data_IF_630290676544
#
_entry.id   IF_630290676544
#
_cell.length_a   1.000
_cell.length_b   1.000
_cell.length_c   1.000
_cell.angle_alpha   90.00
_cell.angle_beta   90.00
_cell.angle_gamma   90.00
#
_symmetry.space_group_name_H-M   'P 1'
#
loop_
_entity.id
_entity.type
_entity.pdbx_description
1 polymer ?
#
# COMPACT_ATOMS: atom_id res chain seq x y z
N UNK A 1 4.12 -16.30 -51.31
CA UNK A 1 4.36 -16.65 -50.12
C UNK A 1 4.87 -17.86 -49.69
N UNK A 2 6.30 -18.05 -49.39
CA UNK A 2 6.81 -19.15 -48.92
C UNK A 2 7.12 -19.14 -47.30
N UNK A 3 6.60 -20.26 -47.12
CA UNK A 3 6.66 -20.40 -45.68
C UNK A 3 8.33 -20.82 -45.29
N UNK A 4 8.82 -20.52 -44.74
CA UNK A 4 10.17 -20.81 -44.00
C UNK A 4 10.00 -21.69 -42.83
N UNK A 5 10.44 -23.04 -43.50
CA UNK A 5 10.19 -24.41 -42.32
C UNK A 5 11.13 -24.07 -41.96
N UNK A 6 10.82 -23.31 -40.41
CA UNK A 6 12.00 -23.41 -39.19
C UNK A 6 12.38 -24.90 -39.02
N UNK A 7 13.33 -25.33 -39.40
CA UNK A 7 13.78 -26.83 -39.03
C UNK A 7 13.55 -26.74 -37.49
N UNK A 8 12.94 -27.54 -37.22
CA UNK A 8 13.20 -28.55 -35.40
C UNK A 8 14.57 -29.20 -35.00
N UNK A 9 15.27 -29.16 -35.39
CA UNK A 9 16.81 -30.08 -35.41
C UNK A 9 17.86 -29.60 -34.74
N UNK A 10 17.90 -29.94 -33.75
CA UNK A 10 18.84 -30.01 -32.89
C UNK A 10 18.88 -28.31 -31.85
N UNK A 11 17.81 -28.48 -31.15
CA UNK A 11 18.23 -28.16 -29.65
C UNK A 11 19.38 -28.43 -29.15
N UNK A 12 20.22 -27.32 -28.71
CA UNK A 12 21.44 -27.97 -27.88
C UNK A 12 20.82 -28.11 -26.34
N UNK A 13 21.28 -29.48 -25.65
CA UNK A 13 21.77 -29.35 -24.22
C UNK A 13 21.57 -28.01 -23.90
N UNK A 14 22.28 -26.99 -24.10
CA UNK A 14 21.84 -25.75 -23.46
C UNK A 14 20.60 -25.40 -23.38
N UNK A 15 19.73 -25.62 -24.36
CA UNK A 15 18.43 -24.88 -24.82
C UNK A 15 17.46 -25.67 -23.59
N UNK A 16 17.95 -27.03 -23.35
CA UNK A 16 16.98 -27.89 -22.29
C UNK A 16 17.94 -27.30 -21.15
N UNK A 17 18.57 -27.35 -20.95
CA UNK A 17 19.37 -26.49 -19.39
C UNK A 17 18.28 -25.21 -19.05
N UNK A 18 18.33 -24.58 -20.61
CA UNK A 18 17.56 -23.10 -20.12
C UNK A 18 16.28 -23.10 -20.07
N UNK A 19 15.55 -23.77 -20.24
CA UNK A 19 14.11 -24.33 -20.38
C UNK A 19 13.84 -24.58 -19.19
N UNK A 20 14.77 -25.86 -18.85
CA UNK A 20 14.77 -26.33 -17.17
C UNK A 20 14.68 -25.28 -15.87
N UNK A 21 15.98 -24.66 -16.12
CA UNK A 21 15.81 -23.47 -15.16
C UNK A 21 14.72 -22.48 -15.48
N UNK A 22 13.95 -22.11 -16.39
CA UNK A 22 12.83 -21.27 -17.05
C UNK A 22 11.63 -21.71 -15.88
N UNK A 23 11.75 -22.78 -16.61
CA UNK A 23 10.39 -23.95 -16.43
C UNK A 23 10.53 -23.92 -14.18
N UNK A 24 11.26 -24.05 -13.67
CA UNK A 24 11.75 -24.24 -12.81
C UNK A 24 11.67 -23.18 -11.89
N UNK A 25 12.27 -21.70 -12.49
CA UNK A 25 11.71 -20.50 -12.20
C UNK A 25 10.19 -20.22 -12.01
N UNK A 26 9.57 -20.37 -13.02
CA UNK A 26 8.25 -19.96 -13.04
C UNK A 26 7.26 -20.90 -11.97
N UNK A 27 7.99 -22.42 -11.42
CA UNK A 27 6.87 -22.98 -10.76
C UNK A 27 7.57 -22.18 -9.66
N UNK A 28 8.34 -21.67 -8.93
CA UNK A 28 8.46 -21.39 -7.63
C UNK A 28 8.13 -20.09 -7.61
N UNK A 29 8.09 -18.94 -8.71
CA UNK A 29 7.22 -17.76 -8.61
C UNK A 29 5.94 -18.04 -8.21
N UNK A 30 5.37 -19.18 -9.10
CA UNK A 30 3.72 -19.72 -8.63
C UNK A 30 3.85 -20.19 -7.65
N UNK A 31 4.19 -20.63 -6.94
CA UNK A 31 4.28 -21.13 -5.38
C UNK A 31 4.46 -20.29 -4.60
N UNK A 32 5.62 -19.17 -4.67
CA UNK A 32 5.58 -17.98 -4.11
C UNK A 32 4.56 -17.22 -4.11
N UNK A 33 3.89 -16.56 -5.50
CA UNK A 33 2.86 -15.64 -5.50
C UNK A 33 1.34 -16.62 -4.63
N UNK A 34 1.07 -18.06 -4.23
CA UNK A 34 0.22 -18.73 -3.67
C UNK A 34 0.11 -17.41 -2.40
N UNK A 35 -1.54 -16.87 -2.09
CA UNK A 35 -2.09 -15.98 -1.17
C UNK A 35 -0.97 -15.87 0.22
N UNK A 36 -0.81 -15.03 0.68
CA UNK A 36 -0.16 -14.99 2.05
C UNK A 36 -0.84 -14.08 3.11
N UNK A 37 -2.10 -14.18 3.75
CA UNK A 37 -3.40 -13.23 4.23
C UNK A 37 -2.70 -13.50 5.97
N UNK A 38 -1.39 -13.98 6.28
CA UNK A 38 -0.33 -13.80 7.62
C UNK A 38 -1.79 -14.56 8.74
N UNK A 39 -1.07 -15.01 9.35
CA UNK A 39 -1.73 -15.76 10.70
C UNK A 39 -2.38 -14.87 11.17
N UNK A 40 -3.87 -15.24 11.22
CA UNK A 40 -5.19 -14.52 12.26
C UNK A 40 -4.90 -14.66 13.22
N UNK A 41 -4.94 -13.43 14.44
CA UNK A 41 -4.74 -13.72 16.01
C UNK A 41 -6.24 -13.08 16.60
N UNK A 42 -6.92 -13.15 17.71
CA UNK A 42 -7.67 -12.40 18.10
C UNK A 42 -8.03 -10.87 18.08
N UNK A 43 -6.65 -10.31 18.26
CA UNK A 43 -6.98 -8.92 17.75
C UNK A 43 -7.54 -8.06 16.31
N UNK A 44 -7.01 -9.50 15.56
CA UNK A 44 -7.45 -8.92 14.03
C UNK A 44 -8.85 -9.10 13.84
N UNK A 45 -9.47 -10.19 14.68
CA UNK A 45 -10.53 -10.38 14.61
C UNK A 45 -11.57 -9.43 15.14
N UNK A 46 -11.28 -8.46 16.11
CA UNK A 46 -11.89 -7.63 16.52
C UNK A 46 -11.77 -6.14 15.47
N UNK A 47 -10.69 -6.27 14.52
CA UNK A 47 -11.14 -5.03 13.67
C UNK A 47 -12.59 -5.43 12.94
N UNK A 48 -13.18 -4.13 12.75
CA UNK A 48 -14.65 -3.94 12.13
C UNK A 48 -14.53 -4.41 10.47
N UNK A 49 -13.85 -3.51 10.02
CA UNK A 49 -13.43 -3.89 8.28
C UNK A 49 -13.20 -5.37 8.30
N UNK A 50 -12.80 -6.36 8.66
CA UNK A 50 -12.59 -7.88 8.50
C UNK A 50 -13.99 -8.02 9.26
N UNK A 51 -14.75 -7.54 10.08
CA UNK A 51 -15.99 -8.13 10.37
C UNK A 51 -16.83 -8.11 9.20
N UNK A 52 -16.80 -7.17 8.50
CA UNK A 52 -17.87 -6.59 7.39
C UNK A 52 -17.29 -7.26 6.54
N UNK A 53 -15.96 -7.79 5.43
CA UNK A 53 -15.92 -8.95 4.68
C UNK A 53 -16.53 -10.17 5.31
N UNK A 54 -16.18 -10.54 6.33
CA UNK A 54 -17.21 -12.02 7.06
C UNK A 54 -18.02 -12.30 6.96
N UNK A 55 -19.16 -11.00 6.75
CA UNK A 55 -20.48 -10.48 6.40
C UNK A 55 -21.15 -11.03 5.15
N UNK A 56 -20.24 -10.10 4.25
CA UNK A 56 -20.47 -10.34 3.23
C UNK A 56 -19.82 -11.70 2.73
N UNK A 57 -18.80 -12.48 2.68
CA UNK A 57 -19.03 -13.97 2.81
C UNK A 57 -20.05 -15.00 3.00
N UNK A 58 -20.86 -14.24 4.51
CA UNK A 58 -21.42 -15.36 4.84
C UNK A 58 -22.84 -14.90 4.34
N UNK A 59 -23.29 -13.70 3.65
CA UNK A 59 -24.10 -13.40 3.13
C UNK A 59 -24.29 -14.08 1.83
N UNK A 60 -22.83 -14.81 1.14
CA UNK A 60 -22.89 -15.49 -0.68
C UNK A 60 -23.18 -16.84 -0.02
N UNK A 61 -22.61 -17.30 1.56
CA UNK A 61 -22.62 -18.46 1.47
C UNK A 61 -24.09 -19.31 1.86
N UNK A 62 -24.56 -18.18 2.97
CA UNK A 62 -26.27 -18.29 3.32
C UNK A 62 -27.29 -18.27 1.61
N UNK A 63 -26.56 -17.91 0.63
CA UNK A 63 -27.30 -17.68 -0.86
C UNK A 63 -26.64 -18.93 -1.38
N UNK A 64 -25.59 -19.77 -0.55
CA UNK A 64 -25.25 -21.21 -1.42
C UNK A 64 -26.11 -22.12 -0.68
N UNK A 65 -26.83 -21.70 0.47
CA UNK A 65 -27.67 -22.82 1.35
C UNK A 65 -26.62 -22.91 2.74
N UNK A 66 -25.34 -22.41 2.55
CA UNK A 66 -24.66 -22.54 3.85
C UNK A 66 -25.06 -21.28 4.85
N UNK A 67 -25.48 -21.58 6.33
CA UNK A 67 -25.54 -20.74 7.12
C UNK A 67 -24.68 -20.84 8.12
N UNK A 68 -23.91 -19.87 8.39
CA UNK A 68 -22.85 -19.69 9.56
C UNK A 68 -22.90 -18.52 10.43
N UNK A 69 -22.83 -18.84 11.72
CA UNK A 69 -22.90 -17.75 12.86
C UNK A 69 -21.52 -16.77 12.78
N UNK A 70 -21.16 -15.47 13.20
CA UNK A 70 -20.32 -14.71 13.15
C UNK A 70 -19.44 -15.67 14.17
N UNK A 71 -19.69 -16.54 15.18
CA UNK A 71 -18.28 -16.86 15.87
C UNK A 71 -17.96 -18.13 15.32
N UNK A 72 -18.81 -19.35 14.37
CA UNK A 72 -18.42 -20.01 13.23
C UNK A 72 -17.60 -19.80 12.36
N UNK A 73 -17.54 -18.56 11.84
CA UNK A 73 -17.26 -17.87 10.32
C UNK A 73 -15.93 -17.19 11.47
N UNK A 74 -15.66 -16.91 12.06
CA UNK A 74 -14.44 -16.35 13.09
C UNK A 74 -13.44 -17.29 13.25
N UNK A 75 -13.89 -18.51 13.42
CA UNK A 75 -13.43 -20.10 14.12
C UNK A 75 -12.92 -20.65 13.08
N UNK A 76 -13.94 -20.69 11.88
CA UNK A 76 -13.54 -21.15 10.71
C UNK A 76 -12.05 -20.59 9.68
N UNK A 77 -12.50 -19.22 9.79
CA UNK A 77 -11.27 -18.51 8.65
C UNK A 77 -10.04 -18.25 10.07
N UNK A 78 -10.23 -18.39 11.14
CA UNK A 78 -8.78 -17.94 11.57
C UNK A 78 -8.26 -19.99 11.83
N UNK A 79 -8.82 -20.70 11.92
CA UNK A 79 -8.46 -22.10 11.88
C UNK A 79 -7.47 -22.35 10.35
N UNK A 80 -8.65 -22.15 9.19
CA UNK A 80 -8.11 -22.19 7.65
C UNK A 80 -7.37 -21.52 7.30
N UNK A 81 -7.00 -20.27 7.58
CA UNK A 81 -5.85 -19.25 7.47
C UNK A 81 -4.59 -20.24 8.35
N UNK A 82 -4.67 -20.42 9.61
CA UNK A 82 -3.65 -20.39 10.10
C UNK A 82 -3.02 -21.55 9.54
N UNK A 83 -3.74 -23.15 9.34
CA UNK A 83 -3.43 -24.17 8.47
C UNK A 83 -3.00 -23.84 7.45
N UNK A 84 -3.18 -23.29 6.38
CA UNK A 84 -3.10 -22.86 4.90
C UNK A 84 -1.90 -22.06 5.29
N UNK A 85 -1.22 -21.19 6.33
CA UNK A 85 -0.16 -20.79 6.43
C UNK A 85 0.80 -21.58 7.02
N UNK A 86 0.96 -22.35 7.49
CA UNK A 86 1.58 -23.65 8.26
C UNK A 86 1.47 -24.48 6.79
N UNK A 87 0.97 -25.17 5.63
CA UNK A 87 1.05 -25.56 4.95
C UNK A 87 2.39 -24.91 3.56
N UNK A 88 1.78 -23.87 3.65
CA UNK A 88 2.70 -22.46 2.66
C UNK A 88 3.97 -22.68 3.70
N UNK A 89 4.09 -22.48 4.66
CA UNK A 89 5.48 -22.50 5.53
C UNK A 89 5.93 -23.91 4.60
N UNK A 90 5.49 -25.10 4.73
CA UNK A 90 6.50 -26.39 4.95
C UNK A 90 7.01 -26.30 3.16
N UNK A 91 5.61 -26.14 2.38
CA UNK A 91 5.90 -25.84 0.42
C UNK A 91 7.06 -25.14 0.40
N UNK A 92 7.17 -23.57 0.79
CA UNK A 92 8.22 -22.68 0.31
C UNK A 92 9.65 -22.77 1.09
N UNK A 93 9.33 -23.25 2.28
CA UNK A 93 10.67 -23.34 3.32
C UNK A 93 12.04 -23.97 2.61
N UNK A 94 12.24 -24.97 1.86
CA UNK A 94 12.99 -25.87 0.67
C UNK A 94 13.57 -24.89 0.08
N UNK A 95 12.53 -24.15 -0.71
CA UNK A 95 12.99 -22.82 -1.78
C UNK A 95 13.54 -21.39 -1.42
N UNK A 96 13.09 -21.08 0.42
CA UNK A 96 13.34 -19.83 0.32
C UNK A 96 14.79 -19.26 0.57
N UNK A 97 16.13 -20.43 0.18
CA UNK A 97 17.60 -19.27 -0.20
C UNK A 97 17.63 -19.47 -1.81
N UNK A 98 16.85 -19.96 -2.36
CA UNK A 98 16.73 -19.20 -3.72
C UNK A 98 16.27 -18.21 -3.99
N UNK A 99 15.00 -17.85 -2.86
CA UNK A 99 14.60 -16.20 -3.12
C UNK A 99 15.28 -15.32 -2.44
N UNK A 100 16.03 -15.49 -1.78
CA UNK A 100 17.47 -14.92 -0.95
C UNK A 100 18.24 -14.17 -1.80
N UNK A 101 18.98 -15.20 -2.66
CA UNK A 101 20.06 -15.17 -3.68
C UNK A 101 19.40 -14.28 -4.74
N UNK A 102 18.27 -14.42 -5.72
CA UNK A 102 17.79 -13.90 -5.98
C UNK A 102 17.14 -12.75 -6.04
N UNK A 103 16.45 -12.68 -4.70
CA UNK A 103 16.01 -10.93 -4.48
C UNK A 103 14.65 -11.39 -5.04
N UNK A 104 14.14 -12.56 -5.31
CA UNK A 104 12.88 -12.37 -5.94
C UNK A 104 11.34 -12.55 -5.24
N UNK A 105 12.02 -11.86 -3.80
CA UNK A 105 10.96 -12.02 -2.28
C UNK A 105 10.12 -10.97 -2.61
N UNK A 106 8.32 -11.75 -2.72
CA UNK A 106 7.17 -10.70 -3.06
C UNK A 106 7.28 -10.09 -1.44
N UNK A 107 7.53 -8.88 -1.00
CA UNK A 107 7.41 -8.21 0.28
C UNK A 107 5.61 -8.12 0.76
N UNK A 108 4.63 -7.94 -0.44
CA UNK A 108 3.70 -6.97 -1.15
C UNK A 108 2.87 -7.97 -0.08
N UNK A 109 1.54 -8.05 0.20
CA UNK A 109 0.48 -8.74 0.19
C UNK A 109 -0.40 -8.74 -0.82
N UNK A 110 -0.39 -9.03 -1.68
CA UNK A 110 -1.56 -8.78 -3.22
C UNK A 110 -3.02 -9.09 -2.97
N UNK A 111 -3.48 -9.14 -1.35
CA UNK A 111 -4.85 -9.96 -1.46
C UNK A 111 -5.25 -9.44 0.25
N UNK A 112 -4.80 -8.16 0.72
CA UNK A 112 -5.30 -7.77 2.30
C UNK A 112 -6.53 -7.66 1.95
N UNK A 113 -7.51 -7.40 3.05
CA UNK A 113 -8.43 -6.90 3.22
C UNK A 113 -8.49 -5.51 2.66
N UNK A 114 -9.55 -4.83 1.88
CA UNK A 114 -9.89 -3.38 1.59
C UNK A 114 -9.88 -2.54 2.54
N UNK A 115 -8.53 -1.46 2.72
CA UNK A 115 -8.83 -0.56 3.63
C UNK A 115 -9.76 0.25 3.09
N UNK A 116 -11.30 0.36 3.96
CA UNK A 116 -12.28 1.11 3.54
C UNK A 116 -11.88 3.02 4.47
N UNK A 117 -11.05 3.06 4.96
CA UNK A 117 -10.62 3.92 5.46
C UNK A 117 -8.92 4.68 5.42
N UNK A 118 -9.08 4.64 3.91
CA UNK A 118 -7.07 5.52 3.27
C UNK A 118 -7.17 6.44 3.79
N UNK A 119 -5.76 6.86 3.95
CA UNK A 119 -5.41 8.07 4.53
C UNK A 119 -5.11 8.74 3.06
N UNK A 120 -4.95 10.14 3.17
CA UNK A 120 -4.75 11.42 1.93
C UNK A 120 -4.00 12.10 2.82
N UNK A 121 -2.59 12.41 1.90
CA UNK A 121 -1.40 13.41 2.65
C UNK A 121 -1.91 14.73 2.12
N UNK A 122 -2.20 15.34 3.20
CA UNK A 122 -2.14 16.79 3.10
C UNK A 122 -1.57 18.31 3.61
N UNK A 123 -1.08 18.86 2.44
CA UNK A 123 -0.01 20.27 2.86
C UNK A 123 -1.45 20.86 3.10
N UNK A 124 -0.98 22.25 3.76
CA UNK A 124 -1.61 23.18 3.92
C UNK A 124 -0.94 24.23 4.63
N UNK A 125 -1.04 25.48 4.08
CA UNK A 125 -0.14 26.73 4.47
C UNK A 125 -1.03 27.88 5.49
N UNK A 126 -0.63 28.48 6.41
CA UNK A 126 -1.35 29.68 6.77
C UNK A 126 -0.24 30.62 6.34
N UNK A 127 -0.81 31.96 6.03
CA UNK A 127 -0.21 32.88 5.07
C UNK A 127 -0.12 33.91 6.44
N UNK A 128 0.82 34.90 5.89
CA UNK A 128 0.86 35.88 7.05
C UNK A 128 -0.01 36.90 7.09
N UNK A 129 -1.03 36.62 6.77
CA UNK A 129 -2.82 37.41 7.10
C UNK A 129 -3.31 36.41 8.05
N UNK A 130 -3.22 35.16 8.34
CA UNK A 130 -3.78 34.52 9.21
C UNK A 130 -4.67 33.46 8.49
N UNK A 131 -4.56 33.29 7.25
CA UNK A 131 -5.66 32.77 6.41
C UNK A 131 -4.85 31.20 6.30
N UNK A 132 -5.73 29.95 6.67
CA UNK A 132 -5.45 29.06 6.02
C UNK A 132 -5.62 28.59 4.35
N UNK A 133 -4.78 28.40 3.35
CA UNK A 133 -4.85 27.62 2.28
C UNK A 133 -4.45 26.09 2.09
N UNK A 134 -5.28 25.72 1.48
CA UNK A 134 -4.51 23.81 1.17
C UNK A 134 -3.89 23.79 -0.19
N UNK A 135 -2.74 23.81 -0.31
CA UNK A 135 -1.72 23.68 -1.62
C UNK A 135 -1.55 21.67 -2.15
N UNK A 136 -1.78 20.80 -0.97
CA UNK A 136 -2.16 19.51 -2.05
C UNK A 136 -2.85 18.82 -1.48
N UNK A 137 -3.81 18.06 -1.86
CA UNK A 137 -4.46 17.27 -0.77
C UNK A 137 -4.62 15.88 -2.05
N UNK A 138 -4.24 14.85 -1.62
CA UNK A 138 -3.99 13.65 -2.38
C UNK A 138 -5.08 12.79 -3.34
N UNK A 139 -5.30 12.96 -4.39
CA UNK A 139 -6.52 12.83 -5.23
C UNK A 139 -7.53 13.91 -5.10
N UNK A 140 -7.36 15.10 -5.20
CA UNK A 140 -8.10 16.38 -5.01
C UNK A 140 -7.38 17.58 -6.29
N UNK A 141 -8.40 17.43 -7.47
CA UNK A 141 -8.22 17.84 -8.72
C UNK A 141 -7.95 19.57 -8.26
N UNK A 142 -8.28 20.04 -7.36
CA UNK A 142 -8.42 21.30 -6.65
C UNK A 142 -7.24 21.89 -6.26
N UNK A 143 -6.57 21.27 -5.94
CA UNK A 143 -5.32 20.98 -4.75
C UNK A 143 -4.35 19.96 -4.78
N UNK A 144 -3.46 20.54 -5.76
CA UNK A 144 -2.59 20.01 -6.80
C UNK A 144 -0.98 20.15 -6.75
N UNK A 145 -0.44 20.99 -5.54
CA UNK A 145 0.77 21.55 -5.37
C UNK A 145 1.61 20.33 -5.28
N UNK A 146 2.75 20.65 -6.37
CA UNK A 146 3.54 19.23 -7.18
C UNK A 146 2.81 17.59 -6.58
N UNK A 147 1.38 18.04 -7.81
CA UNK A 147 1.45 16.41 -7.66
C UNK A 147 2.41 15.44 -8.55
N UNK A 148 2.95 16.19 -9.52
CA UNK A 148 3.49 15.15 -10.16
C UNK A 148 4.76 14.20 -9.26
N UNK A 149 5.35 14.78 -8.22
CA UNK A 149 5.97 13.99 -7.32
C UNK A 149 5.22 13.48 -6.53
N UNK A 150 3.94 14.14 -5.68
CA UNK A 150 3.20 13.45 -4.60
C UNK A 150 2.42 12.21 -5.02
N UNK A 151 1.87 12.26 -6.10
CA UNK A 151 1.57 10.84 -6.85
C UNK A 151 1.73 9.89 -7.86
N UNK A 152 3.58 10.58 -7.70
CA UNK A 152 4.43 9.46 -8.49
C UNK A 152 4.05 7.88 -7.23
N UNK A 153 4.37 6.87 -8.15
CA UNK A 153 4.46 5.53 -7.53
C UNK A 153 5.18 5.06 -6.30
N UNK A 154 6.54 5.92 -6.59
CA UNK A 154 7.40 6.02 -5.28
C UNK A 154 6.66 6.71 -4.02
N UNK A 155 6.33 7.42 -4.58
CA UNK A 155 6.02 8.75 -3.08
C UNK A 155 4.52 7.82 -2.62
N UNK A 156 3.62 7.74 -3.27
CA UNK A 156 2.48 6.78 -3.13
C UNK A 156 2.82 6.07 -1.63
N UNK A 157 3.80 4.32 -2.39
CA UNK A 157 4.16 3.57 -1.68
C UNK A 157 4.93 4.33 0.24
N UNK A 158 5.69 5.42 -0.29
CA UNK A 158 6.37 5.81 1.40
C UNK A 158 5.13 6.57 1.99
N UNK A 159 3.93 7.15 1.28
CA UNK A 159 3.00 8.14 1.85
C UNK A 159 2.18 6.96 2.72
N UNK A 160 1.93 6.05 1.77
CA UNK A 160 0.98 4.75 2.49
C UNK A 160 1.56 3.81 3.69
N UNK A 161 2.92 3.96 3.79
CA UNK A 161 3.97 3.83 4.67
C UNK A 161 3.60 4.46 6.06
N UNK A 162 3.93 5.55 5.64
CA UNK A 162 3.66 6.55 6.39
C UNK A 162 2.69 6.84 7.19
N UNK A 163 1.54 6.33 6.44
CA UNK A 163 -0.01 6.33 7.10
C UNK A 163 -0.22 5.26 8.42
N UNK A 164 0.84 4.73 8.95
CA UNK A 164 0.65 3.55 9.77
C UNK A 164 1.50 4.22 11.06
N UNK A 165 0.98 4.21 12.29
CA UNK A 165 1.13 4.77 13.41
C UNK A 165 2.82 4.45 13.99
N UNK A 166 3.22 3.13 13.74
CA UNK A 166 4.73 2.98 13.97
C UNK A 166 5.53 3.46 12.94
N UNK A 167 4.90 4.43 12.06
CA UNK A 167 6.19 5.00 10.94
C UNK A 167 5.86 6.42 11.16
N UNK A 168 5.37 6.86 11.56
CA UNK A 168 5.42 8.46 12.15
C UNK A 168 6.68 9.26 12.15
N UNK A 169 7.75 8.32 12.73
CA UNK A 169 8.86 9.72 12.37
C UNK A 169 9.41 9.56 11.33
N UNK A 170 9.07 8.32 10.15
CA UNK A 170 9.17 8.83 8.61
C UNK A 170 8.20 9.77 8.19
N UNK A 171 7.09 10.22 8.55
CA UNK A 171 6.28 11.30 8.41
C UNK A 171 6.38 12.26 8.91
N UNK A 172 7.54 12.72 10.05
CA UNK A 172 8.07 13.75 10.58
C UNK A 172 9.34 14.43 9.57
N UNK A 173 9.79 13.44 8.97
CA UNK A 173 11.54 14.15 8.58
C UNK A 173 10.74 14.66 6.61
N UNK A 174 9.57 13.88 6.54
CA UNK A 174 8.82 14.17 5.01
C UNK A 174 8.00 15.25 5.29
N UNK A 175 7.82 15.86 6.62
CA UNK A 175 6.98 16.90 6.96
C UNK A 175 8.47 18.44 7.08
N UNK A 176 9.21 17.81 7.17
CA UNK A 176 10.86 18.35 7.77
C UNK A 176 10.70 19.27 6.13
N UNK A 177 11.44 18.01 5.12
CA UNK A 177 11.66 17.89 3.99
C UNK A 177 10.15 19.18 2.80
N UNK A 178 9.55 18.91 2.76
CA UNK A 178 8.11 19.08 2.55
C UNK A 178 7.76 20.81 2.74
N UNK A 179 8.15 21.20 4.13
CA UNK A 179 8.23 22.13 4.50
C UNK A 179 8.97 23.45 4.32
N UNK A 180 10.43 23.32 3.87
CA UNK A 180 11.17 23.87 3.38
C UNK A 180 11.09 23.98 1.61
N UNK A 181 10.52 23.25 1.30
CA UNK A 181 10.06 23.41 -0.49
C UNK A 181 9.02 24.50 -0.43
N UNK A 182 7.75 23.98 0.37
CA UNK A 182 6.85 25.38 0.61
C UNK A 182 7.10 26.63 0.80
N UNK A 183 8.41 26.34 2.09
CA UNK A 183 8.40 27.80 1.96
C UNK A 183 9.41 28.65 1.03
N UNK A 184 9.86 27.85 -0.05
CA UNK A 184 10.85 27.99 -1.09
C UNK A 184 10.02 28.92 -2.36
N UNK A 185 9.20 28.38 -2.08
CA UNK A 185 7.60 28.36 -2.79
C UNK A 185 6.32 29.55 -2.94
N UNK A 186 6.22 29.79 -1.09
CA UNK A 186 5.74 30.63 -0.63
C UNK A 186 5.65 31.47 0.38
N UNK A 187 6.68 32.27 -0.07
CA UNK A 187 7.24 33.63 0.89
C UNK A 187 6.23 34.14 1.58
N UNK A 188 4.87 34.24 1.35
CA UNK A 188 4.31 34.60 2.33
C UNK A 188 3.61 33.44 3.21
N UNK A 189 4.23 32.16 3.34
CA UNK A 189 3.92 31.33 4.21
C UNK A 189 4.49 31.25 5.19
N UNK A 190 3.60 31.45 6.45
CA UNK A 190 4.39 31.57 8.04
C UNK A 190 4.01 30.64 8.39
N UNK A 191 3.39 29.52 8.22
CA UNK A 191 3.02 28.11 8.82
C UNK A 191 2.98 27.49 7.77
N UNK A 192 3.68 26.19 7.84
CA UNK A 192 2.97 24.62 7.13
C UNK A 192 2.48 24.12 8.55
N UNK A 193 1.48 23.31 7.59
CA UNK A 193 0.90 22.22 8.03
C UNK A 193 0.83 21.15 7.46
N UNK A 194 1.71 19.28 7.42
CA UNK A 194 1.24 18.70 6.93
C UNK A 194 0.63 17.77 7.91
N UNK A 195 -0.29 16.83 7.34
CA UNK A 195 -1.46 15.75 8.14
C UNK A 195 -2.09 14.80 7.75
N UNK A 196 -2.30 13.69 7.42
CA UNK A 196 -2.73 12.26 6.77
C UNK A 196 -4.93 12.87 7.26
N UNK A 197 -5.24 13.06 6.25
CA UNK A 197 -6.79 12.73 6.35
C UNK A 197 -7.09 11.41 5.98
N UNK A 198 -8.18 10.72 7.02
CA UNK A 198 -8.46 9.42 7.01
C UNK A 198 -10.19 9.52 6.38
N UNK A 199 -10.11 9.03 5.04
CA UNK A 199 -11.31 9.30 4.30
C UNK A 199 -12.08 7.87 4.71
N UNK A 200 -13.45 8.37 4.63
CA UNK A 200 -14.33 6.84 4.27
C UNK A 200 -14.92 6.79 2.98
N UNK A 201 -14.51 5.55 2.43
CA UNK A 201 -14.68 5.08 0.86
C UNK A 201 -16.53 4.79 0.64
N UNK A 202 -17.19 5.90 0.23
CA UNK A 202 -18.27 5.40 0.27
C UNK A 202 -18.87 4.52 -0.48
N UNK A 203 -19.33 3.99 -0.53
CA UNK A 203 -20.39 2.70 -1.39
C UNK A 203 -20.89 3.30 -2.76
N UNK A 204 -20.46 2.30 -3.88
CA UNK A 204 -20.47 3.02 -5.32
C UNK A 204 -21.44 3.43 -5.58
N UNK A 205 -22.91 3.18 -5.17
CA UNK A 205 -24.16 4.17 -5.48
C UNK A 205 -24.09 5.80 -4.70
N UNK A 206 -23.47 5.83 -3.58
CA UNK A 206 -23.09 7.25 -2.60
C UNK A 206 -22.23 7.60 -3.46
N UNK A 207 -21.28 7.42 -3.65
CA UNK A 207 -19.85 7.90 -4.53
C UNK A 207 -20.36 8.20 -6.07
N UNK A 208 -21.17 7.57 -6.81
CA UNK A 208 -22.04 8.18 -8.05
C UNK A 208 -22.88 9.37 -7.96
N UNK A 209 -23.48 8.85 -7.08
CA UNK A 209 -24.78 10.44 -6.39
C UNK A 209 -23.60 11.56 -6.30
N UNK A 210 -22.85 11.60 -5.11
CA UNK A 210 -22.38 12.63 -4.92
C UNK A 210 -21.16 13.23 -4.82
N UNK A 211 -20.31 12.48 -5.77
CA UNK A 211 -18.66 12.29 -6.24
C UNK A 211 -17.70 12.84 -5.25
N UNK A 212 -18.43 12.46 -4.24
CA UNK A 212 -17.22 13.15 -2.96
C UNK A 212 -17.20 11.74 -2.08
N UNK A 213 -15.67 12.51 -1.33
CA UNK A 213 -15.03 11.49 -0.42
C UNK A 213 -15.37 12.12 0.86
N UNK A 214 -16.06 11.94 1.68
CA UNK A 214 -15.75 12.74 2.93
C UNK A 214 -14.73 12.04 3.95
N UNK A 215 -13.67 13.07 4.97
CA UNK A 215 -12.68 13.23 5.83
C UNK A 215 -13.81 12.79 7.25
N UNK A 216 -12.95 11.57 7.11
CA UNK A 216 -14.18 11.15 8.58
C UNK A 216 -12.73 11.49 10.09
N UNK A 217 -11.57 11.84 9.42
CA UNK A 217 -10.32 12.08 10.99
C UNK A 217 -9.14 12.80 9.95
N UNK A 218 -8.56 14.10 10.81
CA UNK A 218 -7.41 14.40 10.58
C UNK A 218 -6.60 13.73 11.32
N UNK A 219 -5.38 12.93 11.04
CA UNK A 219 -4.20 12.73 12.60
C UNK A 219 -2.82 13.19 11.80
N UNK A 220 -1.90 13.12 12.93
CA UNK A 220 -0.45 13.41 12.50
C UNK A 220 -0.60 14.97 12.14
N UNK A 221 -1.29 15.81 12.75
CA UNK A 221 -0.66 17.31 12.05
C UNK A 221 0.34 17.80 12.74
N UNK A 222 1.66 17.65 11.73
CA UNK A 222 2.80 18.04 11.66
C UNK A 222 3.00 19.35 11.33
N UNK A 223 3.15 20.47 12.19
CA UNK A 223 3.65 22.08 12.13
C UNK A 223 4.80 22.63 11.82
N UNK A 224 5.64 22.85 11.02
CA UNK A 224 6.71 23.82 10.87
C UNK A 224 6.81 25.46 10.55
N UNK A 225 7.15 26.50 11.39
CA UNK A 225 7.83 27.84 11.13
C UNK A 225 8.70 27.65 9.81
N UNK A 226 8.45 29.07 9.46
CA UNK A 226 9.69 29.17 8.47
C UNK A 226 10.89 29.27 8.69
N UNK A 227 11.53 29.53 9.96
CA UNK A 227 12.52 29.86 10.56
C UNK A 227 13.32 28.53 10.95
N UNK A 228 12.73 27.13 11.35
CA UNK A 228 12.48 25.54 11.19
C UNK A 228 13.04 24.96 9.66
N UNK A 229 13.18 25.63 8.65
CA UNK A 229 13.70 24.50 8.19
C UNK A 229 15.62 24.75 7.74
N UNK A 230 16.12 23.69 8.02
CA UNK A 230 17.04 23.11 8.14
C UNK A 230 17.31 22.69 6.56
N UNK A 231 18.18 23.24 5.77
CA UNK A 231 18.52 22.92 4.73
C UNK A 231 19.63 22.15 4.97
N UNK A 232 19.23 20.39 4.61
CA UNK A 232 20.76 19.36 4.51
C UNK A 232 20.91 19.58 3.59
N UNK A 233 22.50 20.46 3.29
CA UNK A 233 23.24 20.47 3.02
C UNK A 233 24.02 19.66 2.44
N UNK A 234 23.79 19.12 0.89
CA UNK A 234 24.18 17.87 0.11
C UNK A 234 25.88 17.61 -0.30
N UNK A 235 26.07 19.15 0.26
CA UNK A 235 27.91 19.30 0.25
C UNK A 235 28.51 18.61 1.17
N UNK A 236 27.97 18.19 1.79
CA UNK A 236 28.53 16.73 3.05
C UNK A 236 28.00 15.21 2.61
N UNK A 237 26.95 15.28 1.93
CA UNK A 237 26.98 13.34 1.80
C UNK A 237 27.82 12.87 0.51
N UNK A 238 28.96 13.48 -0.44
CA UNK A 238 29.72 13.25 -1.12
C UNK A 238 31.40 12.90 -0.71
N UNK A 239 31.09 12.10 0.60
CA UNK A 239 32.94 11.50 0.84
C UNK A 239 32.32 10.38 1.39
#
# INVERSE_FOLDING_TARGET
MSESSVSVSELRLRDHLRALFVAAHVALITLMALPNPRRINERDLADPALQEVFSDWREVLEAAGVSLTPEETNTLVMSFANQYMDARAVVLDPVRPYFQYTGANQAWQMFGYLNRTPARLSVEVLSQGGEWSTLFLARDPEHDWRRALFDSERMRGMVNHYSWRERRGGFRMLADWVSCEVFLEEPNAKLVRMSMKQVQLPTPDVLRETGRISTRRTYWPEFRYADDCIWIDDSEATE
#
